data_IF_840032846907
#
_entry.id   IF_840032846907
#
_cell.length_a   1.000
_cell.length_b   1.000
_cell.length_c   1.000
_cell.angle_alpha   90.00
_cell.angle_beta   90.00
_cell.angle_gamma   90.00
#
_symmetry.space_group_name_H-M   'P 1'
#
loop_
_entity.id
_entity.type
_entity.pdbx_description
1 polymer ?
#
# COMPACT_ATOMS: atom_id res chain seq x y z
N UNK A 1 1.45 14.69 8.83
CA UNK A 1 2.26 13.93 7.55
C UNK A 1 3.70 14.75 7.30
N UNK A 2 3.43 15.88 6.55
CA UNK A 2 4.71 16.28 6.53
C UNK A 2 5.82 16.35 7.09
N UNK A 3 5.61 16.93 8.40
CA UNK A 3 6.53 16.86 9.67
C UNK A 3 7.27 14.96 10.13
N UNK A 4 6.36 14.45 9.58
CA UNK A 4 7.53 13.06 9.64
C UNK A 4 7.86 12.64 8.63
N UNK A 5 7.57 13.34 7.24
CA UNK A 5 8.16 13.13 5.96
C UNK A 5 9.53 13.54 6.10
N UNK A 6 9.63 14.64 7.09
CA UNK A 6 10.70 15.76 7.16
C UNK A 6 11.90 14.91 7.71
N UNK A 7 11.11 14.12 8.97
CA UNK A 7 11.93 13.70 9.93
C UNK A 7 12.63 12.38 9.56
N UNK A 8 12.01 11.52 8.41
CA UNK A 8 12.04 10.48 7.99
C UNK A 8 13.30 10.82 6.90
N UNK A 9 13.15 11.60 6.17
CA UNK A 9 14.22 11.96 5.35
C UNK A 9 15.35 11.94 5.16
N UNK A 10 16.08 12.20 7.21
CA UNK A 10 16.94 12.39 7.92
C UNK A 10 17.58 11.09 7.89
N UNK A 11 16.70 9.64 7.82
CA UNK A 11 17.35 8.49 7.82
C UNK A 11 17.21 7.77 6.84
N UNK A 12 17.04 8.47 5.52
CA UNK A 12 16.89 7.60 4.31
C UNK A 12 17.77 7.79 3.81
N UNK A 13 18.79 6.64 3.71
CA UNK A 13 20.31 7.27 2.68
C UNK A 13 20.45 6.28 1.73
N UNK A 14 19.55 5.48 1.41
CA UNK A 14 19.87 4.10 0.45
C UNK A 14 18.50 3.95 -0.27
N UNK A 15 18.94 2.86 -1.30
CA UNK A 15 17.35 2.86 -1.95
C UNK A 15 16.97 1.13 -1.46
N UNK A 16 17.54 0.93 -0.51
CA UNK A 16 16.99 0.23 0.72
C UNK A 16 16.23 0.77 2.15
N UNK A 17 16.86 2.01 2.62
CA UNK A 17 16.56 2.95 3.23
C UNK A 17 14.72 3.00 2.89
N UNK A 18 14.71 3.37 1.02
CA UNK A 18 13.79 4.13 0.96
C UNK A 18 12.56 3.23 0.48
N UNK A 19 12.65 2.20 -0.24
CA UNK A 19 12.00 1.05 -0.60
C UNK A 19 11.59 -0.27 0.84
N UNK A 20 12.49 0.03 1.30
CA UNK A 20 11.96 -1.51 2.40
C UNK A 20 12.31 -0.64 4.14
N UNK A 21 12.56 0.50 4.29
CA UNK A 21 12.86 1.22 5.55
C UNK A 21 14.06 0.40 6.18
N UNK A 22 14.87 0.08 5.49
CA UNK A 22 16.33 -0.96 5.75
C UNK A 22 15.93 -2.25 6.86
N UNK A 23 14.34 -2.84 6.08
CA UNK A 23 14.07 -3.48 6.90
C UNK A 23 14.35 -4.00 8.28
N UNK A 24 14.21 -3.06 8.95
CA UNK A 24 14.34 -2.74 10.74
C UNK A 24 12.90 -1.90 11.27
N UNK A 25 11.56 -1.78 10.49
CA UNK A 25 10.67 -1.56 11.36
C UNK A 25 10.22 -2.17 12.07
N UNK A 26 9.33 -1.69 13.39
CA UNK A 26 9.04 -3.12 14.10
C UNK A 26 7.79 -3.69 14.28
N UNK A 27 7.21 -4.28 14.58
CA UNK A 27 6.54 -5.29 14.22
C UNK A 27 4.58 -4.49 14.30
N UNK A 28 4.38 -3.91 14.76
CA UNK A 28 3.23 -3.17 14.84
C UNK A 28 3.20 -2.12 13.83
N UNK A 29 4.07 -1.57 13.95
CA UNK A 29 4.04 -0.50 12.57
C UNK A 29 3.79 -1.13 11.31
N UNK A 30 4.70 -2.00 10.98
CA UNK A 30 4.65 -2.85 9.64
C UNK A 30 3.26 -3.35 9.62
N UNK A 31 2.45 -3.75 10.04
CA UNK A 31 1.01 -4.51 10.39
C UNK A 31 0.24 -3.49 10.04
N UNK A 32 0.16 -2.40 11.05
CA UNK A 32 -0.94 -1.47 10.90
C UNK A 32 -0.66 -0.77 9.69
N UNK A 33 0.75 -0.88 8.62
CA UNK A 33 0.89 -0.07 7.34
C UNK A 33 0.37 -0.87 6.24
N UNK A 34 0.50 -2.45 6.97
CA UNK A 34 0.04 -3.19 5.73
C UNK A 34 -1.44 -2.99 5.78
N UNK A 35 -2.08 -2.54 6.93
CA UNK A 35 -3.70 -3.47 6.96
C UNK A 35 -4.45 -1.88 6.77
N UNK A 36 -4.01 -0.65 6.88
CA UNK A 36 -3.95 0.82 6.47
C UNK A 36 -3.99 0.99 5.14
N UNK A 37 -2.85 0.48 4.43
CA UNK A 37 -2.68 0.23 2.63
C UNK A 37 -3.72 -0.52 2.46
N UNK A 38 -4.16 -2.02 3.19
CA UNK A 38 -5.65 -2.73 2.84
C UNK A 38 -6.61 -1.86 2.81
N UNK A 39 -6.65 -0.80 4.29
CA UNK A 39 -8.23 -0.63 4.22
C UNK A 39 -8.08 0.99 3.84
N UNK A 40 -8.33 0.75 2.48
CA UNK A 40 -8.05 2.20 1.80
C UNK A 40 -9.32 2.73 1.92
N UNK A 41 -9.56 3.91 0.84
CA UNK A 41 -11.12 4.28 0.34
C UNK A 41 -12.08 3.37 -0.22
N UNK A 42 -11.54 2.39 -0.32
CA UNK A 42 -12.47 0.82 -0.31
C UNK A 42 -13.40 0.91 0.50
N UNK A 43 -12.55 0.91 2.31
CA UNK A 43 -13.44 0.28 2.75
C UNK A 43 -14.27 1.61 3.58
N UNK A 44 -14.09 3.02 3.02
CA UNK A 44 -14.20 4.22 3.75
C UNK A 44 -15.62 4.26 2.40
N UNK A 45 -15.37 3.92 1.70
CA UNK A 45 -16.72 4.56 0.33
C UNK A 45 -17.45 3.09 -0.03
N UNK A 46 -16.46 2.41 -0.44
CA UNK A 46 -16.86 0.74 -1.36
C UNK A 46 -17.59 0.33 -0.31
N UNK A 47 -17.33 -0.27 0.20
CA UNK A 47 -18.32 -1.21 1.31
C UNK A 47 -19.16 -0.56 1.84
N UNK A 48 -19.58 0.69 2.45
CA UNK A 48 -21.04 0.94 2.72
C UNK A 48 -21.91 1.22 1.56
N UNK A 49 -21.27 1.30 0.34
CA UNK A 49 -22.01 1.65 -0.83
C UNK A 49 -22.30 0.37 -1.03
N UNK A 50 -21.73 -0.11 -1.16
CA UNK A 50 -22.10 -1.86 -1.61
C UNK A 50 -22.81 -2.57 -0.41
N UNK A 51 -22.84 -2.26 0.72
CA UNK A 51 -23.91 -2.74 1.65
C UNK A 51 -25.07 -2.00 1.74
N UNK A 52 -25.25 -0.75 1.02
CA UNK A 52 -26.13 0.36 0.65
C UNK A 52 -27.07 -0.43 -0.35
N UNK A 53 -26.06 -0.85 -1.39
CA UNK A 53 -26.72 -0.95 -2.83
C UNK A 53 -27.28 -2.86 -2.58
N UNK A 54 -26.51 -3.45 -1.83
CA UNK A 54 -26.45 -5.32 -2.17
C UNK A 54 -27.27 -5.64 -0.41
N UNK A 55 -27.62 -5.17 0.28
CA UNK A 55 -27.69 -5.21 1.59
C UNK A 55 -26.45 -5.43 2.29
N UNK A 56 -27.24 -6.12 3.80
CA UNK A 56 -26.68 -6.25 4.73
C UNK A 56 -25.41 -7.53 4.62
N UNK A 57 -25.65 -8.75 3.98
CA UNK A 57 -24.91 -10.04 3.66
C UNK A 57 -23.54 -9.69 3.58
N UNK A 58 -23.11 -8.43 2.88
CA UNK A 58 -21.70 -8.18 2.24
C UNK A 58 -20.63 -7.85 3.39
N UNK A 59 -21.81 -7.52 4.85
CA UNK A 59 -20.67 -7.36 5.87
C UNK A 59 -19.81 -9.25 6.12
N UNK A 60 -20.40 -9.64 5.69
CA UNK A 60 -19.34 -11.15 5.98
C UNK A 60 -18.21 -11.11 5.32
N UNK A 61 -17.98 -9.67 4.19
CA UNK A 61 -16.70 -9.57 3.63
C UNK A 61 -15.77 -8.95 4.52
N UNK A 62 -15.94 -8.66 6.06
CA UNK A 62 -15.29 -8.43 6.80
C UNK A 62 -14.94 -9.32 7.54
N UNK A 63 -15.30 -10.61 7.60
CA UNK A 63 -15.00 -11.85 8.33
C UNK A 63 -13.76 -12.73 7.28
N UNK A 64 -14.59 -12.57 6.13
CA UNK A 64 -13.57 -13.21 4.99
C UNK A 64 -12.43 -12.51 4.84
N UNK A 65 -12.11 -11.14 4.83
CA UNK A 65 -10.99 -10.24 5.01
C UNK A 65 -10.06 -11.08 6.28
N UNK A 66 -10.65 -10.45 7.65
CA UNK A 66 -9.84 -11.08 8.61
C UNK A 66 -9.47 -12.18 8.72
N UNK A 67 -10.18 -13.67 8.21
CA UNK A 67 -9.49 -14.91 8.17
C UNK A 67 -8.06 -15.11 7.09
N UNK A 68 -8.79 -14.06 6.12
CA UNK A 68 -7.33 -13.95 4.83
C UNK A 68 -6.40 -13.81 5.43
N UNK A 69 -6.38 -12.65 5.45
CA UNK A 69 -5.27 -11.88 6.32
C UNK A 69 -4.51 -12.69 7.43
N UNK A 70 -5.34 -13.32 8.41
CA UNK A 70 -4.34 -14.51 9.25
C UNK A 70 -4.08 -15.52 8.40
N UNK A 71 -4.43 -16.16 7.54
CA UNK A 71 -4.12 -17.14 6.65
C UNK A 71 -2.97 -16.75 5.89
N UNK A 72 -2.82 -15.69 5.45
CA UNK A 72 -2.09 -15.57 4.23
C UNK A 72 -0.66 -14.80 5.33
N UNK A 73 -0.88 -14.28 6.74
CA UNK A 73 0.52 -13.90 7.67
C UNK A 73 0.92 -15.21 8.18
N UNK A 74 0.54 -16.44 8.43
CA UNK A 74 0.41 -17.36 8.86
C UNK A 74 0.78 -18.74 7.96
N UNK A 75 0.64 -18.48 6.45
CA UNK A 75 1.03 -19.75 5.38
C UNK A 75 2.21 -18.95 4.42
N UNK A 76 1.83 -17.55 4.09
CA UNK A 76 2.23 -17.44 2.73
C UNK A 76 3.91 -16.05 3.19
N UNK A 77 3.47 -15.42 3.95
CA UNK A 77 4.42 -14.15 4.32
C UNK A 77 5.86 -14.79 5.23
N UNK A 78 5.55 -15.95 6.22
CA UNK A 78 7.02 -16.44 5.98
C UNK A 78 7.49 -17.07 5.43
N UNK A 79 7.17 -18.10 4.91
CA UNK A 79 7.91 -18.97 3.30
C UNK A 79 8.66 -18.01 2.17
N UNK A 80 7.79 -16.74 1.90
CA UNK A 80 8.18 -16.30 1.05
C UNK A 80 9.11 -14.71 1.00
N UNK A 81 9.38 -14.66 2.54
CA UNK A 81 10.24 -13.91 2.97
C UNK A 81 11.40 -14.42 2.90
N UNK A 82 11.65 -16.24 3.34
CA UNK A 82 12.67 -16.59 4.07
C UNK A 82 13.06 -17.10 2.12
N UNK A 83 12.56 -17.37 0.91
CA UNK A 83 12.52 -17.91 -0.24
C UNK A 83 13.25 -16.20 -0.86
N UNK A 84 13.00 -15.11 -0.56
CA UNK A 84 13.40 -14.12 -0.95
C UNK A 84 14.94 -13.76 -1.21
N UNK A 85 15.25 -14.48 0.59
CA UNK A 85 16.78 -14.06 0.46
C UNK A 85 17.20 -15.02 0.23
N UNK A 86 16.84 -16.24 -0.46
CA UNK A 86 17.96 -17.65 -1.42
C UNK A 86 17.74 -16.64 -2.77
N UNK A 87 16.54 -16.30 -3.16
CA UNK A 87 16.21 -15.30 -4.53
C UNK A 87 17.10 -13.91 -4.65
N UNK A 88 18.19 -14.05 -4.36
CA UNK A 88 18.93 -12.66 -4.52
C UNK A 88 18.73 -11.30 -3.71
N UNK A 89 18.33 -12.13 -2.35
CA UNK A 89 17.26 -10.85 -1.44
C UNK A 89 16.69 -9.82 -1.94
N UNK A 90 15.56 -10.25 -3.11
CA UNK A 90 14.35 -9.98 -4.02
C UNK A 90 13.71 -8.86 -3.14
N UNK A 91 13.43 -7.19 -3.70
CA UNK A 91 13.22 -6.27 -3.02
C UNK A 91 11.68 -6.32 -3.44
N UNK A 92 11.15 -6.92 -4.51
CA UNK A 92 9.88 -6.65 -5.30
C UNK A 92 9.32 -8.39 -6.07
N UNK A 93 7.94 -8.15 -5.51
CA UNK A 93 7.70 -9.21 -6.65
C UNK A 93 8.42 -9.93 -7.59
N UNK A 94 7.84 -8.86 -9.11
CA UNK A 94 8.13 -9.37 -9.89
C UNK A 94 9.61 -9.34 -10.33
N UNK A 95 10.88 -8.86 -9.43
CA UNK A 95 12.18 -9.34 -9.51
C UNK A 95 12.45 -10.75 -8.42
N UNK A 96 11.43 -10.83 -7.31
CA UNK A 96 11.15 -12.54 -6.83
C UNK A 96 11.06 -13.62 -7.93
N UNK A 97 10.02 -13.54 -8.69
CA UNK A 97 9.05 -14.16 -9.89
C UNK A 97 11.03 -14.32 -10.97
N UNK A 98 11.42 -12.85 -11.08
CA UNK A 98 12.79 -13.01 -12.13
C UNK A 98 13.69 -13.96 -11.65
N UNK A 99 14.77 -13.87 -10.15
CA UNK A 99 14.95 -14.59 -9.54
C UNK A 99 14.61 -16.19 -9.71
N UNK A 100 13.38 -16.38 -9.41
CA UNK A 100 12.80 -17.69 -8.47
C UNK A 100 13.13 -18.61 -9.74
N UNK A 101 12.90 -18.30 -11.18
CA UNK A 101 12.19 -18.87 -11.95
C UNK A 101 13.62 -18.65 -13.11
N UNK A 102 14.64 -17.88 -12.67
CA UNK A 102 15.41 -17.92 -13.51
C UNK A 102 15.05 -17.23 -14.73
N UNK A 103 14.39 -15.84 -14.96
CA UNK A 103 13.99 -15.59 -16.34
C UNK A 103 15.15 -14.59 -17.03
N UNK A 104 15.86 -15.03 -17.64
CA UNK A 104 16.85 -14.58 -18.33
C UNK A 104 16.47 -13.33 -19.20
N UNK A 105 15.22 -13.84 -19.78
CA UNK A 105 15.11 -13.00 -20.75
C UNK A 105 13.67 -11.52 -19.72
N UNK A 106 13.72 -11.52 -18.84
CA UNK A 106 13.27 -11.11 -18.29
C UNK A 106 11.62 -10.64 -18.78
N UNK A 107 10.86 -11.40 -19.40
CA UNK A 107 9.87 -11.69 -19.85
C UNK A 107 8.77 -11.61 -18.06
N UNK A 108 8.98 -12.86 -17.44
CA UNK A 108 7.86 -12.69 -16.05
C UNK A 108 7.92 -11.82 -15.65
N UNK A 109 9.18 -11.03 -15.39
CA UNK A 109 9.39 -9.73 -14.57
C UNK A 109 8.67 -8.60 -15.38
N UNK A 110 9.10 -8.22 -17.14
CA UNK A 110 8.08 -7.45 -17.53
C UNK A 110 6.41 -7.27 -17.34
N UNK A 111 6.14 -9.29 -17.25
CA UNK A 111 4.71 -8.71 -17.66
C UNK A 111 4.04 -8.40 -16.01
N UNK A 112 4.73 -9.41 -15.25
CA UNK A 112 4.63 -9.14 -13.42
C UNK A 112 4.61 -7.44 -13.32
N UNK A 113 5.48 -6.60 -13.83
CA UNK A 113 5.37 -5.04 -13.39
C UNK A 113 4.45 -4.71 -13.95
N UNK A 114 4.30 -4.48 -15.09
CA UNK A 114 3.33 -3.88 -16.09
C UNK A 114 1.88 -4.56 -15.35
N UNK A 115 1.74 -5.55 -15.02
CA UNK A 115 0.00 -6.16 -14.48
C UNK A 115 0.08 -5.19 -13.16
N UNK A 116 1.28 -5.12 -12.10
CA UNK A 116 1.45 -3.97 -10.85
C UNK A 116 0.84 -2.82 -11.57
N UNK A 117 1.58 -2.31 -12.22
CA UNK A 117 1.42 -0.69 -12.60
C UNK A 117 -0.09 -0.12 -13.07
N UNK A 118 -0.73 -1.12 -14.17
CA UNK A 118 -1.81 -0.83 -14.18
C UNK A 118 -3.22 -0.98 -13.16
N UNK A 119 -2.80 -2.23 -12.43
CA UNK A 119 -3.60 -2.76 -11.87
C UNK A 119 -3.73 -1.44 -10.57
N UNK A 120 -2.42 -0.98 -9.49
CA UNK A 120 -2.25 -0.39 -8.90
C UNK A 120 -2.63 1.20 -9.35
N UNK A 121 -2.59 1.82 -10.58
CA UNK A 121 -2.51 3.39 -10.91
C UNK A 121 -4.51 3.33 -10.74
N UNK A 122 -5.03 2.68 -11.34
CA UNK A 122 -6.14 2.58 -11.01
C UNK A 122 -6.39 2.01 -9.75
N UNK A 123 -6.19 1.52 -8.67
CA UNK A 123 -6.46 1.41 -7.74
C UNK A 123 -6.31 2.90 -6.87
N UNK A 124 -5.33 2.90 -6.85
CA UNK A 124 -4.60 4.72 -6.23
C UNK A 124 -5.45 5.97 -6.61
N UNK A 125 -5.60 5.75 -8.20
CA UNK A 125 -6.76 6.74 -8.65
C UNK A 125 -7.89 6.81 -8.40
N UNK A 126 -8.30 5.60 -7.61
CA UNK A 126 -9.62 5.09 -6.91
C UNK A 126 -10.01 5.22 -5.48
N UNK A 127 -9.03 5.64 -5.11
CA UNK A 127 -8.61 6.04 -3.14
C UNK A 127 -8.40 7.19 -3.25
N UNK A 128 -7.05 7.86 -4.56
CA UNK A 128 -7.62 9.42 -4.52
C UNK A 128 -8.82 10.08 -4.38
N UNK A 129 -9.59 9.77 -5.32
CA UNK A 129 -10.96 10.01 -5.60
C UNK A 129 -11.73 9.73 -4.42
N UNK A 130 -12.17 9.00 -3.64
CA UNK A 130 -12.93 8.79 -2.52
C UNK A 130 -12.65 9.87 -1.63
N UNK A 131 -10.92 10.22 -1.00
CA UNK A 131 -10.98 10.83 -0.88
C UNK A 131 -11.22 12.38 -0.76
N UNK A 132 -10.80 13.07 -2.32
CA UNK A 132 -11.42 14.13 -2.70
C UNK A 132 -13.18 14.17 -2.52
N UNK A 133 -13.67 12.88 -2.53
CA UNK A 133 -15.09 13.23 -2.70
C UNK A 133 -15.96 12.87 -1.24
N UNK A 134 -14.91 12.69 -0.28
CA UNK A 134 -14.99 12.69 1.02
C UNK A 134 -15.34 13.93 1.59
N UNK A 135 -14.21 14.63 0.99
CA UNK A 135 -13.72 15.82 1.84
C UNK A 135 -14.87 17.05 1.29
N UNK A 136 -15.42 16.83 0.09
CA UNK A 136 -16.19 17.76 -0.97
C UNK A 136 -17.45 17.43 0.05
N UNK A 137 -18.26 16.22 0.09
CA UNK A 137 -19.79 15.80 0.63
C UNK A 137 -19.48 16.47 2.43
N UNK A 138 -18.68 16.13 2.95
CA UNK A 138 -18.51 16.79 4.66
C UNK A 138 -18.39 18.05 4.88
N UNK A 139 -17.22 18.65 4.29
CA UNK A 139 -17.25 20.17 4.33
C UNK A 139 -17.09 20.84 3.22
N UNK A 140 -17.89 20.54 2.45
CA UNK A 140 -17.99 21.66 1.15
C UNK A 140 -17.30 21.80 0.71
N UNK A 141 -15.92 21.43 0.30
CA UNK A 141 -15.12 21.84 -0.51
C UNK A 141 -15.11 21.68 -1.60
N UNK A 142 -14.65 22.11 -2.78
CA UNK A 142 -14.86 21.74 -4.54
C UNK A 142 -14.33 20.36 -4.43
N UNK A 143 -14.62 19.42 -5.14
CA UNK A 143 -13.65 18.04 -5.32
C UNK A 143 -12.43 18.28 -5.78
N UNK A 144 -12.04 18.94 -6.74
CA UNK A 144 -10.65 19.19 -7.98
C UNK A 144 -10.24 20.24 -6.62
N UNK A 145 -9.91 21.18 -6.12
CA UNK A 145 -9.53 21.82 -5.28
C UNK A 145 -9.00 20.31 -4.01
N UNK A 146 -9.88 19.64 -3.18
CA UNK A 146 -10.03 18.97 -1.96
C UNK A 146 -8.51 17.62 -2.95
N UNK A 147 -8.93 17.29 -4.02
CA UNK A 147 -7.98 15.94 -4.83
C UNK A 147 -6.53 16.57 -4.60
N UNK A 148 -6.65 18.07 -5.21
CA UNK A 148 -5.11 18.37 -5.37
C UNK A 148 -4.42 18.86 -4.33
N UNK A 149 -4.92 19.27 -3.11
CA UNK A 149 -4.24 19.57 -1.95
C UNK A 149 -3.96 17.91 -1.36
N UNK A 150 -4.94 16.84 -1.33
CA UNK A 150 -4.49 15.45 -0.73
C UNK A 150 -4.07 14.54 -1.55
N UNK A 151 -3.09 14.76 -3.38
CA UNK A 151 -2.45 14.46 -3.68
C UNK A 151 -1.32 15.13 -3.68
N UNK A 152 -0.97 16.20 -3.48
CA UNK A 152 0.28 17.20 -3.34
C UNK A 152 0.75 16.40 -1.73
N UNK A 153 0.10 16.81 -0.48
CA UNK A 153 0.33 16.46 0.63
C UNK A 153 1.08 14.87 0.89
N UNK A 154 0.74 13.86 -0.44
CA UNK A 154 1.10 12.47 0.09
C UNK A 154 1.96 12.62 -1.05
N UNK A 155 2.00 12.95 -2.37
CA UNK A 155 3.45 13.19 -3.06
C UNK A 155 4.53 13.60 -2.12
N UNK A 156 4.31 14.85 -1.36
CA UNK A 156 5.78 15.54 -0.53
C UNK A 156 5.83 14.59 -0.01
N UNK A 157 5.32 14.03 1.36
CA UNK A 157 5.88 13.12 2.14
C UNK A 157 6.61 12.06 2.05
N UNK A 158 5.63 11.27 1.09
CA UNK A 158 6.13 9.84 0.17
C UNK A 158 7.47 9.97 -0.27
N UNK A 159 7.63 11.45 -1.52
CA UNK A 159 9.24 11.20 -1.94
C UNK A 159 10.27 12.08 -0.87
N UNK A 160 10.04 12.50 -0.03
CA UNK A 160 10.64 13.17 0.87
C UNK A 160 11.21 11.84 2.08
N UNK A 161 10.26 11.03 2.22
CA UNK A 161 10.64 10.39 3.86
C UNK A 161 10.52 8.53 3.25
N UNK A 162 10.44 8.38 2.07
CA UNK A 162 10.63 6.98 1.41
C UNK A 162 8.99 6.19 2.25
N UNK A 163 9.69 4.84 2.37
CA UNK A 163 8.70 3.74 2.91
C UNK A 163 8.86 3.86 4.58
N UNK A 164 9.79 3.86 5.10
CA UNK A 164 9.91 4.74 6.48
C UNK A 164 8.58 5.93 6.75
N UNK A 165 8.73 6.60 5.95
CA UNK A 165 7.24 7.77 6.11
C UNK A 165 6.01 7.24 6.36
N UNK A 166 5.68 6.74 5.23
CA UNK A 166 4.38 5.86 4.40
C UNK A 166 4.41 5.19 5.80
N UNK A 167 4.85 4.62 5.86
CA UNK A 167 4.36 3.30 7.47
C UNK A 167 5.03 3.85 8.75
N UNK A 168 5.23 5.09 9.15
CA UNK A 168 5.16 5.91 10.39
C UNK A 168 3.61 6.96 10.49
N UNK A 169 3.39 7.15 8.90
CA UNK A 169 1.87 8.25 8.62
C UNK A 169 0.87 7.49 8.64
N UNK A 170 1.20 5.70 8.27
CA UNK A 170 0.04 4.65 8.32
C UNK A 170 -0.42 4.35 9.89
N UNK A 171 0.71 4.62 10.92
CA UNK A 171 0.53 4.00 12.30
C UNK A 171 -0.20 4.85 12.89
N UNK A 172 0.14 6.51 12.47
CA UNK A 172 -0.45 7.72 13.46
C UNK A 172 -1.78 7.70 12.95
#
# INVERSE_FOLDING_TARGET
>A
MIGIGVWCMKKTTGADDYFLGGRGLSGPVAALSAQASDMSGWLLMGLPGSIYALGTGQAWIAIGLGLGTIANWLIIAKPLRAYTIVANNSMTLPEFFGNRYHDEKKILLGISSAIIVVFFLVYTASALASGGKLFNTVFGIDYHVALFIGAAVILIYTFMGGFLAVCTTDFV
#
